data_IF_801312193744
#
_entry.id   IF_801312193744
#
_cell.length_a   1.000
_cell.length_b   1.000
_cell.length_c   1.000
_cell.angle_alpha   90.00
_cell.angle_beta   90.00
_cell.angle_gamma   90.00
#
_symmetry.space_group_name_H-M   'P 1'
#
loop_
_entity.id
_entity.type
_entity.pdbx_description
1 polymer ?
#
# COMPACT_ATOMS: atom_id res chain seq x y z
N UNK A 1 19.14 1.44 -11.19
CA UNK A 1 19.02 1.18 -9.95
C UNK A 1 18.01 2.11 -9.98
N UNK A 2 16.50 1.22 -8.84
CA UNK A 2 15.66 2.21 -8.77
C UNK A 2 15.78 2.69 -7.18
N UNK A 3 15.65 4.24 -7.45
CA UNK A 3 15.84 4.86 -5.83
C UNK A 3 14.44 4.46 -5.03
N UNK A 4 14.90 4.05 -3.54
CA UNK A 4 13.88 3.83 -2.81
C UNK A 4 13.07 2.35 -3.05
N UNK A 5 13.79 1.40 -3.36
CA UNK A 5 13.33 0.09 -3.63
C UNK A 5 13.46 -0.83 -1.82
N UNK A 6 12.45 -1.44 -1.73
CA UNK A 6 12.67 -2.57 -0.80
C UNK A 6 13.31 -3.63 -1.33
N UNK A 7 15.14 -3.23 -0.96
CA UNK A 7 15.90 -4.68 -1.16
C UNK A 7 16.20 -5.51 -0.16
N UNK A 8 15.99 -6.29 0.41
CA UNK A 8 15.65 -6.92 1.52
C UNK A 8 16.80 -8.29 1.26
N UNK A 9 17.94 -7.68 2.22
CA UNK A 9 18.67 -9.13 2.64
C UNK A 9 18.78 -9.18 4.32
N UNK A 10 18.07 -8.48 5.20
CA UNK A 10 18.14 -8.28 6.44
C UNK A 10 17.02 -9.76 7.22
N UNK A 11 18.00 -10.33 7.90
CA UNK A 11 17.61 -11.04 9.16
C UNK A 11 17.63 -10.35 10.18
N UNK A 12 17.40 -9.34 10.96
CA UNK A 12 16.69 -9.17 12.17
C UNK A 12 15.55 -8.90 12.46
N UNK A 13 15.58 -9.67 13.86
CA UNK A 13 14.72 -9.41 14.75
C UNK A 13 14.87 -8.05 15.61
N UNK A 14 14.45 -7.13 15.40
CA UNK A 14 14.56 -5.78 16.41
C UNK A 14 13.07 -5.49 16.98
N UNK A 15 12.80 -5.62 18.33
CA UNK A 15 11.41 -5.55 18.81
C UNK A 15 11.86 -3.88 18.99
N UNK A 16 10.90 -3.41 18.68
CA UNK A 16 10.54 -1.82 19.30
C UNK A 16 9.79 -1.17 20.50
N UNK A 17 9.72 -0.67 21.29
CA UNK A 17 8.99 -0.66 22.58
C UNK A 17 7.70 0.79 21.98
N UNK A 18 6.55 0.50 22.61
CA UNK A 18 5.48 1.12 23.00
C UNK A 18 5.70 2.40 23.14
N UNK A 19 4.61 3.11 22.67
CA UNK A 19 4.71 4.99 23.10
C UNK A 19 5.65 5.95 21.97
N UNK A 20 5.08 6.39 21.46
CA UNK A 20 5.82 7.26 20.43
C UNK A 20 6.27 7.16 18.84
N UNK A 21 4.97 6.19 18.28
CA UNK A 21 4.84 5.22 16.83
C UNK A 21 4.81 6.20 15.79
N UNK A 22 4.24 7.05 16.34
CA UNK A 22 2.82 8.16 15.30
C UNK A 22 3.36 9.98 15.82
N UNK A 23 4.60 10.30 16.15
CA UNK A 23 4.70 11.39 16.14
C UNK A 23 4.55 11.55 14.68
N UNK A 24 3.49 12.04 14.32
CA UNK A 24 4.02 12.83 12.63
C UNK A 24 4.98 13.33 12.28
N UNK A 25 6.10 12.35 11.44
CA UNK A 25 7.05 13.01 11.35
C UNK A 25 6.42 14.45 10.47
N UNK A 26 6.49 15.70 10.70
CA UNK A 26 6.62 16.69 10.50
C UNK A 26 7.29 16.86 9.29
N UNK A 27 8.21 16.33 8.91
CA UNK A 27 9.27 16.28 7.61
C UNK A 27 8.09 16.00 6.74
N UNK A 28 8.19 16.53 5.54
CA UNK A 28 7.22 16.27 4.15
C UNK A 28 7.63 15.05 3.45
N UNK A 29 6.68 14.60 3.75
CA UNK A 29 6.50 12.98 2.72
C UNK A 29 7.21 12.86 1.68
N UNK A 30 7.94 13.73 1.08
CA UNK A 30 7.55 14.17 -0.19
C UNK A 30 9.09 13.24 -0.82
N UNK A 31 10.24 12.84 0.53
CA UNK A 31 10.69 12.27 0.05
C UNK A 31 11.10 11.18 -0.09
N UNK A 32 9.49 10.24 0.25
CA UNK A 32 9.56 9.11 0.40
C UNK A 32 9.12 8.58 -0.89
N UNK A 33 9.37 9.49 -2.25
CA UNK A 33 8.28 9.01 -3.08
C UNK A 33 8.69 9.41 -4.21
N UNK A 34 9.12 8.64 -5.26
CA UNK A 34 8.78 7.31 -5.36
C UNK A 34 8.72 6.23 -4.29
N UNK A 35 8.44 5.55 -3.64
CA UNK A 35 8.52 4.72 -2.90
C UNK A 35 8.20 2.94 -3.76
N UNK A 36 9.40 1.77 -4.10
CA UNK A 36 9.41 0.83 -4.66
C UNK A 36 8.97 -0.72 -3.88
N UNK A 37 8.26 -1.49 -4.13
CA UNK A 37 8.08 -2.65 -3.18
C UNK A 37 7.12 -3.87 -4.27
N UNK A 38 7.76 -4.78 -3.92
CA UNK A 38 6.71 -6.23 -4.16
C UNK A 38 6.99 -7.34 -3.50
N UNK A 39 5.60 -8.19 -3.46
CA UNK A 39 5.74 -9.48 -3.01
C UNK A 39 4.39 -10.06 -3.05
N UNK A 40 4.01 -11.14 -2.67
CA UNK A 40 3.12 -12.20 -2.78
C UNK A 40 1.73 -12.05 -2.13
N UNK A 41 0.61 -11.82 -2.77
CA UNK A 41 -0.60 -12.16 -2.55
C UNK A 41 -0.68 -12.79 -1.73
N UNK A 42 -1.13 -12.76 -0.07
CA UNK A 42 -1.80 -13.47 0.65
C UNK A 42 -2.76 -13.78 1.27
N UNK A 43 -3.93 -14.64 1.58
CA UNK A 43 -5.03 -14.58 2.39
C UNK A 43 -5.13 -13.86 3.51
N UNK A 44 -5.63 -12.56 3.71
CA UNK A 44 -5.92 -11.76 5.10
C UNK A 44 -7.35 -12.57 5.76
N UNK A 45 -7.77 -11.51 6.78
CA UNK A 45 -8.34 -12.21 7.97
C UNK A 45 -10.12 -11.86 7.28
N UNK A 46 -10.03 -11.72 5.85
CA UNK A 46 -11.64 -11.86 5.09
C UNK A 46 -12.40 -10.80 5.84
N UNK A 47 -12.35 -9.32 6.47
CA UNK A 47 -12.98 -8.73 7.71
C UNK A 47 -13.58 -7.74 6.59
N UNK A 48 -14.06 -7.95 5.44
CA UNK A 48 -14.35 -6.45 4.64
C UNK A 48 -14.60 -6.30 3.29
N UNK A 49 -13.26 -6.02 2.79
CA UNK A 49 -12.86 -5.05 1.41
C UNK A 49 -14.12 -5.69 0.29
N UNK A 50 -14.30 -7.37 -0.09
CA UNK A 50 -15.25 -7.81 -0.88
C UNK A 50 -16.74 -7.20 -0.78
N UNK A 51 -17.30 -7.80 0.49
CA UNK A 51 -18.53 -6.55 0.70
C UNK A 51 -18.97 -5.49 0.87
N UNK A 52 -17.83 -4.59 1.02
CA UNK A 52 -17.34 -3.35 0.18
C UNK A 52 -17.50 -2.79 -1.12
N UNK A 53 -16.80 -3.72 -1.94
CA UNK A 53 -17.07 -3.33 -3.49
C UNK A 53 -15.55 -2.92 -3.41
N UNK A 54 -14.46 -3.14 -2.29
CA UNK A 54 -13.05 -2.65 -2.69
C UNK A 54 -12.30 -3.55 -2.13
N UNK A 55 -12.33 -4.71 -3.01
CA UNK A 55 -11.27 -5.98 -2.62
C UNK A 55 -9.83 -5.71 -2.58
N UNK A 56 -9.57 -5.91 -1.53
CA UNK A 56 -7.39 -5.82 -1.04
C UNK A 56 -6.56 -6.46 -1.22
N UNK A 57 -5.73 -6.91 -1.94
CA UNK A 57 -4.59 -7.95 -1.99
C UNK A 57 -3.89 -7.72 -0.55
N UNK A 58 -3.83 -8.59 0.16
CA UNK A 58 -3.05 -8.48 1.44
C UNK A 58 -1.42 -8.94 0.68
N UNK A 59 -0.75 -7.73 1.01
CA UNK A 59 0.47 -8.16 1.11
C UNK A 59 1.57 -9.18 1.93
N UNK A 60 2.40 -9.68 1.52
CA UNK A 60 3.10 -11.04 2.30
C UNK A 60 4.11 -10.28 3.49
N UNK A 61 4.41 -10.67 4.37
CA UNK A 61 5.62 -10.95 5.47
C UNK A 61 7.00 -9.78 5.00
N UNK A 62 7.21 -10.41 3.95
CA UNK A 62 8.33 -10.08 3.79
C UNK A 62 9.07 -8.87 3.02
N UNK A 63 7.42 -8.04 2.22
CA UNK A 63 7.42 -6.91 1.96
C UNK A 63 7.46 -5.75 3.43
N UNK A 64 6.67 -5.99 4.33
CA UNK A 64 6.52 -5.71 5.07
C UNK A 64 7.64 -5.15 5.81
N UNK A 65 8.39 -6.45 6.17
CA UNK A 65 9.82 -6.33 7.06
C UNK A 65 11.18 -5.41 6.05
N UNK A 66 10.36 -5.47 5.22
CA UNK A 66 11.68 -4.10 4.28
C UNK A 66 11.12 -2.84 4.19
N UNK A 67 10.20 -2.39 5.04
CA UNK A 67 9.60 -0.87 5.12
C UNK A 67 10.90 -0.69 5.83
N UNK A 68 11.30 1.05 5.61
CA UNK A 68 12.23 1.74 6.53
C UNK A 68 11.07 1.52 8.05
N UNK A 69 11.67 1.25 9.15
CA UNK A 69 11.35 0.84 10.41
C UNK A 69 10.07 2.01 10.92
N UNK A 70 10.52 3.70 10.19
CA UNK A 70 9.20 4.66 10.36
C UNK A 70 8.85 4.81 9.34
N UNK A 71 8.50 4.09 8.40
CA UNK A 71 7.35 4.23 7.46
C UNK A 71 6.09 4.54 7.60
N UNK A 72 5.59 6.08 7.32
CA UNK A 72 4.29 6.47 7.73
C UNK A 72 2.97 5.58 7.61
N UNK A 73 2.26 5.41 8.87
CA UNK A 73 0.50 4.84 8.65
C UNK A 73 0.14 5.41 7.69
N UNK A 74 -0.71 5.47 6.93
CA UNK A 74 -1.83 5.70 6.22
C UNK A 74 -2.73 5.58 4.79
N UNK A 75 -2.85 6.14 4.30
CA UNK A 75 -3.36 6.11 2.69
C UNK A 75 -2.62 6.43 1.75
N UNK A 76 -1.93 5.57 0.77
CA UNK A 76 -1.51 6.01 -0.31
C UNK A 76 -2.01 5.77 -1.16
N UNK A 77 -1.14 6.53 -2.62
CA UNK A 77 -1.58 5.82 -4.02
C UNK A 77 -0.79 6.01 -4.85
N UNK A 78 -0.78 4.97 -6.09
CA UNK A 78 0.65 5.41 -7.15
C UNK A 78 -0.31 4.07 -8.25
N UNK A 79 0.97 3.29 -8.67
CA UNK A 79 0.82 2.27 -9.31
C UNK A 79 0.88 0.72 -9.25
N UNK A 80 0.06 -0.07 -9.98
CA UNK A 80 1.00 -1.87 -9.13
C UNK A 80 0.22 -2.46 -10.75
N UNK A 81 0.86 -3.18 -10.19
CA UNK A 81 0.96 -4.46 -11.24
C UNK A 81 -0.10 -6.11 -10.90
N UNK A 82 -0.11 -6.95 -11.43
CA UNK A 82 -0.25 -8.33 -10.91
C UNK A 82 0.69 -9.24 -12.19
N UNK A 83 1.53 -9.90 -11.67
CA UNK A 83 2.32 -11.25 -12.29
C UNK A 83 2.52 -10.17 -13.78
N UNK A 84 3.35 -9.07 -13.48
CA UNK A 84 3.94 -8.33 -14.68
C UNK A 84 3.14 -8.26 -16.02
N UNK A 85 1.40 -7.91 -16.15
CA UNK A 85 0.61 -7.67 -16.34
C UNK A 85 0.66 -5.86 -16.30
N UNK A 86 -0.85 -5.82 -16.93
CA UNK A 86 -1.09 -4.01 -17.45
C UNK A 86 -0.85 -3.73 -15.80
N UNK A 87 -0.30 -2.21 -15.88
CA UNK A 87 -0.71 -1.42 -14.86
C UNK A 87 -1.55 -0.51 -14.77
N UNK A 88 -1.88 -0.80 -13.64
CA UNK A 88 -3.27 0.20 -12.96
C UNK A 88 -2.86 1.26 -11.81
N UNK A 89 -3.60 2.18 -11.84
CA UNK A 89 -3.83 2.97 -10.76
C UNK A 89 -4.15 1.81 -9.60
N UNK A 90 -3.73 2.51 -8.13
CA UNK A 90 -3.89 1.47 -7.32
C UNK A 90 -4.17 2.71 -5.50
N UNK A 91 -5.27 2.19 -4.96
CA UNK A 91 -4.55 3.09 -3.49
C UNK A 91 -4.62 1.67 -2.33
N UNK A 92 -3.37 1.90 -1.51
CA UNK A 92 -3.28 1.11 -0.41
C UNK A 92 -2.95 1.79 0.72
N UNK A 93 -3.43 0.84 1.89
CA UNK A 93 -3.04 1.09 3.40
C UNK A 93 -2.29 0.26 4.08
N UNK A 94 -1.60 1.26 4.86
CA UNK A 94 -0.25 0.72 5.34
C UNK A 94 -0.64 1.14 7.17
N UNK A 95 -0.74 0.02 7.39
CA UNK A 95 -0.75 0.47 8.78
C UNK A 95 -0.22 -0.72 10.08
N UNK A 96 -0.73 -0.11 11.40
CA UNK A 96 -0.58 -2.14 12.33
C UNK A 96 -1.18 -2.30 12.66
N UNK A 97 -0.82 -3.67 12.94
CA UNK A 97 -1.57 -4.81 12.73
C UNK A 97 -2.37 -5.18 14.11
N UNK A 98 -3.42 -5.21 14.73
CA UNK A 98 -3.70 -5.57 16.00
C UNK A 98 -3.37 -6.69 16.57
N UNK A 99 -3.44 -7.62 15.65
CA UNK A 99 -3.93 -9.27 15.91
C UNK A 99 -1.98 -9.22 15.87
N UNK A 100 -1.21 -8.54 15.44
CA UNK A 100 0.61 -8.80 15.81
C UNK A 100 0.69 -8.08 16.74
N UNK A 101 0.08 -7.97 17.80
CA UNK A 101 0.03 -7.08 19.27
C UNK A 101 0.28 -5.54 18.65
N UNK A 102 0.52 -4.83 17.35
CA UNK A 102 0.90 -3.66 16.77
C UNK A 102 2.47 -3.82 16.61
N UNK A 103 2.98 -5.05 16.69
CA UNK A 103 4.50 -5.57 16.56
C UNK A 103 4.71 -5.24 15.42
N UNK A 104 3.90 -5.50 14.08
CA UNK A 104 3.97 -5.82 12.49
C UNK A 104 2.72 -4.55 11.91
N UNK A 105 3.41 -3.81 11.28
CA UNK A 105 2.14 -3.34 9.98
C UNK A 105 1.85 -4.64 8.84
N UNK A 106 0.70 -4.14 8.24
CA UNK A 106 0.17 -4.49 6.79
C UNK A 106 0.27 -3.77 5.89
N UNK A 107 0.38 -3.94 4.38
CA UNK A 107 -0.20 -3.62 3.61
C UNK A 107 -0.85 -4.19 2.48
N UNK A 108 -2.03 -2.92 2.15
CA UNK A 108 -3.16 -3.79 1.98
C UNK A 108 -3.60 -2.94 0.81
N UNK A 109 -3.32 -4.12 -0.49
CA UNK A 109 -3.80 -2.95 -1.89
C UNK A 109 -4.37 -2.68 -2.90
N UNK A 110 -5.33 -1.94 -2.85
CA UNK A 110 -6.53 -1.97 -4.10
C UNK A 110 -6.26 -1.60 -5.28
N UNK A 111 -6.30 -2.73 -6.27
CA UNK A 111 -6.26 -2.08 -7.57
C UNK A 111 -7.24 -1.40 -8.34
N UNK A 112 -7.11 -0.58 -8.56
CA UNK A 112 -8.26 0.38 -9.49
C UNK A 112 -8.61 -0.48 -10.72
N UNK A 113 -9.04 -1.60 -10.72
CA UNK A 113 -9.54 -2.45 -12.14
C UNK A 113 -10.13 -3.41 -11.35
N UNK A 114 -11.20 -4.05 -12.39
CA UNK A 114 -12.27 -4.97 -11.66
C UNK A 114 -11.49 -6.31 -12.64
N UNK A 115 -10.99 -7.40 -11.64
CA UNK A 115 -10.43 -8.12 -11.85
C UNK A 115 -11.70 -9.36 -11.83
N UNK A 116 -11.42 -10.39 -12.92
CA UNK A 116 -12.64 -11.18 -12.98
C UNK A 116 -12.21 -13.03 -12.08
N UNK A 117 -11.06 -12.45 -11.51
CA UNK A 117 -10.35 -13.90 -10.36
C UNK A 117 -9.96 -13.24 -9.79
N UNK A 118 -9.68 -13.99 -8.06
CA UNK A 118 -9.03 -13.77 -6.83
C UNK A 118 -7.80 -14.19 -7.70
N UNK A 119 -6.52 -13.44 -7.33
CA UNK A 119 -5.44 -13.59 -7.69
C UNK A 119 -4.27 -13.86 -6.72
N UNK A 120 -4.68 -14.81 -5.64
CA UNK A 120 -4.08 -15.40 -4.61
C UNK A 120 -2.57 -15.79 -4.82
N UNK A 121 -1.67 -16.25 -4.26
CA UNK A 121 -0.32 -16.34 -4.23
C UNK A 121 0.40 -15.58 -5.73
N UNK A 122 -0.39 -14.70 -6.48
CA UNK A 122 0.36 -13.86 -7.23
C UNK A 122 1.20 -12.58 -6.77
N UNK A 123 2.35 -12.53 -8.11
CA UNK A 123 3.08 -11.26 -7.07
C UNK A 123 2.28 -9.46 -8.13
N UNK A 124 2.35 -9.22 -6.93
CA UNK A 124 2.15 -7.88 -6.81
C UNK A 124 3.56 -6.59 -7.01
N UNK A 125 3.41 -5.70 -7.71
CA UNK A 125 4.42 -4.87 -8.07
C UNK A 125 4.05 -3.67 -7.96
N UNK A 126 4.53 -2.63 -7.41
CA UNK A 126 3.75 -1.20 -7.00
C UNK A 126 4.32 -0.23 -6.58
N UNK A 127 4.22 0.76 -7.25
CA UNK A 127 5.17 1.69 -6.92
C UNK A 127 4.04 3.22 -6.29
N UNK A 128 4.49 3.28 -4.73
CA UNK A 128 3.72 4.86 -3.97
C UNK A 128 4.53 5.92 -4.55
N UNK A 129 3.46 7.19 -5.09
CA UNK A 129 3.90 7.85 -5.26
C UNK A 129 2.62 9.49 -5.03
N UNK A 130 2.64 9.13 -3.88
CA UNK A 130 1.67 10.17 -2.65
C UNK A 130 1.13 9.71 -1.70
N UNK A 131 0.72 10.50 -0.29
CA UNK A 131 -0.18 10.04 0.94
C UNK A 131 -1.30 10.90 -0.08
N UNK A 132 -2.74 10.41 0.65
CA UNK A 132 -4.34 10.42 0.95
C UNK A 132 -4.42 11.46 1.50
N UNK A 133 -4.42 10.02 2.78
CA UNK A 133 -4.69 10.95 4.01
C UNK A 133 -4.07 9.35 5.41
N UNK A 134 -3.74 10.52 6.75
CA UNK A 134 -3.80 9.21 7.83
C UNK A 134 -4.91 8.37 8.23
N UNK A 135 -4.83 7.10 8.40
CA UNK A 135 -5.17 6.18 9.51
C UNK A 135 -6.00 6.47 10.44
N UNK A 136 -7.34 6.17 10.15
CA UNK A 136 -8.79 6.82 11.19
C UNK A 136 -9.38 5.80 11.06
N UNK A 137 -9.92 5.59 11.95
CA UNK A 137 -10.80 5.10 12.48
C UNK A 137 -12.46 5.28 12.24
N UNK A 138 -12.99 4.43 11.80
CA UNK A 138 -14.98 5.16 11.42
C UNK A 138 -15.82 4.33 12.52
N UNK A 139 -16.71 5.46 12.73
CA UNK A 139 -18.03 4.93 13.46
C UNK A 139 -19.01 4.00 12.63
N UNK A 140 -19.01 3.55 11.51
CA UNK A 140 -19.83 2.96 10.67
C UNK A 140 -19.37 2.50 9.68
N UNK A 141 -19.97 0.97 8.99
CA UNK A 141 -19.64 0.92 7.68
C UNK A 141 -19.68 1.99 6.36
N UNK A 142 -20.95 2.99 6.68
CA UNK A 142 -21.03 3.70 5.33
C UNK A 142 -20.00 5.07 5.47
N UNK A 143 -19.34 5.15 6.66
CA UNK A 143 -18.05 6.50 6.89
C UNK A 143 -16.90 5.60 6.13
N UNK A 144 -16.69 4.12 6.80
CA UNK A 144 -15.93 4.06 5.97
C UNK A 144 -16.06 3.75 4.32
N UNK A 145 -16.82 3.29 3.77
CA UNK A 145 -17.62 3.19 2.47
C UNK A 145 -17.06 4.91 1.54
N UNK A 146 -17.71 5.65 2.10
CA UNK A 146 -17.47 7.02 1.79
C UNK A 146 -16.10 7.40 1.63
N UNK A 147 -15.48 6.99 2.63
CA UNK A 147 -13.65 7.65 2.67
C UNK A 147 -13.19 6.75 1.77
N UNK A 148 -13.21 5.48 1.84
CA UNK A 148 -12.71 4.54 0.25
C UNK A 148 -12.91 5.20 -1.04
N UNK A 149 -14.22 5.54 -1.19
CA UNK A 149 -14.62 5.85 -2.81
C UNK A 149 -13.73 7.33 -2.78
N UNK A 150 -13.93 8.35 -1.73
CA UNK A 150 -13.24 9.33 -1.86
C UNK A 150 -11.93 8.86 -2.04
N UNK A 151 -10.92 8.09 -1.24
CA UNK A 151 -9.90 8.32 -1.12
C UNK A 151 -9.63 7.86 -3.38
N UNK A 152 -10.53 6.99 -3.37
CA UNK A 152 -10.04 6.13 -4.91
C UNK A 152 -10.74 7.44 -6.61
N UNK A 153 -11.45 7.91 -5.87
CA UNK A 153 -11.82 9.19 -6.66
C UNK A 153 -10.34 10.05 -6.57
N UNK A 154 -10.19 10.18 -5.47
CA UNK A 154 -8.71 11.53 -5.44
C UNK A 154 -7.58 10.92 -6.26
N UNK A 155 -7.67 9.90 -6.14
CA UNK A 155 -6.38 8.67 -6.70
C UNK A 155 -6.30 8.71 -7.88
N UNK A 156 -7.40 8.68 -8.43
CA UNK A 156 -7.80 8.74 -9.90
C UNK A 156 -7.72 9.95 -10.81
N UNK A 157 -7.83 10.65 -10.09
CA UNK A 157 -7.44 12.06 -10.60
C UNK A 157 -6.76 12.36 -10.34
N UNK A 158 -5.83 12.25 -9.18
CA UNK A 158 -4.00 13.11 -9.48
C UNK A 158 -3.34 11.93 -10.23
N UNK A 159 -3.56 10.10 -10.35
CA UNK A 159 -2.74 9.66 -11.45
C UNK A 159 -2.96 10.00 -12.20
N UNK A 160 -3.87 10.87 -13.00
CA UNK A 160 -4.26 11.25 -14.71
C UNK A 160 -3.94 12.03 -15.20
N UNK A 161 -2.55 13.07 -13.76
CA UNK A 161 -1.98 13.73 -14.56
C UNK A 161 -0.75 13.11 -15.50
N UNK A 162 -0.30 14.08 -16.05
CA UNK A 162 1.11 13.59 -17.27
C UNK A 162 2.48 13.27 -16.73
N UNK A 163 2.70 14.02 -15.82
CA UNK A 163 4.01 13.64 -15.11
C UNK A 163 3.96 12.48 -14.38
N UNK A 164 2.97 12.21 -14.05
CA UNK A 164 2.30 10.48 -13.35
C UNK A 164 2.81 9.21 -14.06
N UNK A 165 2.91 9.72 -15.47
CA UNK A 165 2.85 8.71 -16.48
C UNK A 165 4.34 7.86 -16.47
N UNK A 166 5.69 8.70 -15.87
CA UNK A 166 6.90 8.39 -15.87
C UNK A 166 6.72 6.77 -14.82
N UNK A 167 5.82 7.20 -13.76
CA UNK A 167 5.30 5.90 -12.64
C UNK A 167 5.14 4.87 -13.24
N UNK A 168 3.88 4.84 -14.06
CA UNK A 168 3.23 3.87 -14.64
C UNK A 168 4.12 2.93 -16.11
N UNK A 169 4.82 4.12 -16.58
CA UNK A 169 6.08 3.58 -17.53
C UNK A 169 7.30 3.26 -16.85
N UNK A 170 7.48 3.06 -15.65
CA UNK A 170 8.27 2.12 -15.26
C UNK A 170 8.97 0.82 -15.49
N UNK A 171 10.40 0.58 -15.86
CA UNK A 171 10.41 -0.42 -16.33
C UNK A 171 10.89 -1.83 -15.09
N UNK A 172 10.87 -0.98 -13.45
CA UNK A 172 10.24 -2.00 -12.49
C UNK A 172 9.00 -2.79 -12.38
N UNK A 173 7.77 -2.57 -13.53
CA UNK A 173 6.87 -2.77 -14.04
C UNK A 173 7.33 -4.49 -14.54
N UNK A 174 8.29 -4.36 -15.49
CA UNK A 174 8.53 -5.45 -16.58
C UNK A 174 9.91 -6.83 -15.63
N UNK A 175 10.59 -5.74 -14.67
CA UNK A 175 11.47 -6.18 -14.19
C UNK A 175 10.86 -8.17 -13.38
#
# INVERSE_FOLDING_TARGET
MIPNQANCNRNSKTIMNDSNRDEAVGGSTDDLYPYYFRGIVVVGFGRGGRKLGCPTANMDDNVILCLPPHFPCGVFYGFANVNRGEVYGMVTSIGWNPHFKNERKTIEVHILHDFQEDFYGAEVRAVLVGFLRPMVAFNSLDELKTAINNDVALAESLLSAPEMMVYKKSNFFSQ
#
